data_IF_066670525597
#
_entry.id   IF_066670525597
#
_cell.length_a   1.000
_cell.length_b   1.000
_cell.length_c   1.000
_cell.angle_alpha   90.00
_cell.angle_beta   90.00
_cell.angle_gamma   90.00
#
_symmetry.space_group_name_H-M   'P 1'
#
loop_
_entity.id
_entity.type
_entity.pdbx_description
1 polymer ?
#
# COMPACT_ATOMS: atom_id res chain seq x y z
N UNK A 1 -11.88 -15.56 -24.60
CA UNK A 1 -12.82 -14.12 -25.29
C UNK A 1 -13.60 -13.71 -23.96
N UNK A 2 -13.49 -12.70 -23.49
CA UNK A 2 -14.46 -11.99 -22.24
C UNK A 2 -15.29 -11.19 -22.53
N UNK A 3 -16.91 -11.71 -23.17
CA UNK A 3 -17.99 -10.83 -23.73
C UNK A 3 -18.50 -10.95 -22.28
N UNK A 4 -17.98 -10.38 -21.29
CA UNK A 4 -18.34 -9.72 -20.50
C UNK A 4 -18.94 -8.81 -19.57
N UNK A 5 -20.46 -8.53 -20.00
CA UNK A 5 -20.84 -7.90 -18.93
C UNK A 5 -22.59 -8.42 -19.48
N UNK A 6 -23.00 -9.52 -19.58
CA UNK A 6 -24.67 -9.63 -19.37
C UNK A 6 -24.85 -10.65 -18.51
N UNK A 7 -25.95 -9.92 -17.52
CA UNK A 7 -26.59 -10.41 -16.33
C UNK A 7 -27.30 -11.66 -17.09
N UNK A 8 -27.02 -12.77 -15.75
CA UNK A 8 -27.46 -13.96 -16.60
C UNK A 8 -29.13 -13.57 -16.30
N UNK A 9 -30.20 -14.36 -17.00
CA UNK A 9 -31.42 -14.25 -16.88
C UNK A 9 -31.92 -14.23 -15.40
N UNK A 10 -31.31 -15.47 -14.98
CA UNK A 10 -31.67 -15.54 -13.23
C UNK A 10 -31.18 -14.94 -12.37
N UNK A 11 -29.76 -13.62 -12.70
CA UNK A 11 -29.86 -12.70 -11.51
C UNK A 11 -30.82 -11.59 -11.85
N UNK A 12 -31.60 -11.11 -13.23
CA UNK A 12 -32.73 -10.36 -13.42
C UNK A 12 -34.21 -11.12 -12.83
N UNK A 13 -33.66 -12.31 -12.82
CA UNK A 13 -35.17 -13.07 -11.91
C UNK A 13 -35.43 -12.91 -10.88
N UNK A 14 -33.65 -13.54 -9.89
CA UNK A 14 -34.01 -13.06 -8.80
C UNK A 14 -33.81 -11.63 -7.82
N UNK A 15 -33.92 -10.40 -9.13
CA UNK A 15 -34.20 -9.15 -8.69
C UNK A 15 -35.84 -8.69 -8.45
N UNK A 16 -36.31 -9.63 -9.41
CA UNK A 16 -37.82 -9.35 -9.69
C UNK A 16 -38.36 -10.13 -8.42
N UNK A 17 -37.91 -11.35 -7.93
CA UNK A 17 -38.48 -11.89 -6.75
C UNK A 17 -38.07 -11.23 -5.16
N UNK A 18 -37.45 -10.14 -5.07
CA UNK A 18 -37.52 -9.07 -3.94
C UNK A 18 -36.18 -9.92 -3.38
N UNK A 19 -35.13 -10.76 -3.96
CA UNK A 19 -34.32 -11.30 -3.34
C UNK A 19 -33.11 -10.30 -3.35
N UNK A 20 -32.33 -10.21 -2.16
CA UNK A 20 -31.56 -9.61 -2.06
C UNK A 20 -29.42 -9.82 -2.83
N UNK A 21 -30.10 -9.15 -4.05
CA UNK A 21 -28.68 -9.25 -4.86
C UNK A 21 -28.38 -7.64 -5.39
N UNK A 22 -27.38 -7.04 -4.44
CA UNK A 22 -27.27 -5.53 -5.19
C UNK A 22 -26.15 -5.75 -6.54
N UNK A 23 -26.10 -6.60 -7.04
CA UNK A 23 -25.18 -6.53 -8.38
C UNK A 23 -23.89 -6.64 -7.74
N UNK A 24 -22.93 -6.86 -9.27
CA UNK A 24 -21.07 -6.71 -8.74
C UNK A 24 -20.90 -6.06 -9.72
N UNK A 25 -19.37 -5.31 -9.73
CA UNK A 25 -19.17 -5.00 -11.08
C UNK A 25 -17.58 -5.66 -11.33
N UNK A 26 -17.51 -6.13 -12.37
CA UNK A 26 -16.43 -6.54 -12.70
C UNK A 26 -15.41 -5.72 -13.15
N UNK A 27 -14.04 -5.57 -12.99
CA UNK A 27 -13.10 -5.04 -13.55
C UNK A 27 -12.22 -5.87 -14.59
N UNK A 28 -12.13 -6.22 -15.84
CA UNK A 28 -11.50 -7.09 -16.41
C UNK A 28 -9.75 -6.97 -16.30
N UNK A 29 -9.41 -5.95 -15.93
CA UNK A 29 -7.96 -5.42 -16.03
C UNK A 29 -7.41 -5.22 -14.75
N UNK A 30 -8.27 -5.40 -13.59
CA UNK A 30 -8.33 -5.49 -12.13
C UNK A 30 -7.14 -6.66 -12.18
N UNK A 31 -6.13 -6.10 -11.37
CA UNK A 31 -4.93 -7.46 -11.16
C UNK A 31 -4.65 -7.23 -9.81
N UNK A 32 -4.07 -8.40 -8.91
CA UNK A 32 -3.77 -8.67 -7.55
C UNK A 32 -2.10 -9.24 -7.71
N UNK A 33 -1.60 -8.07 -7.05
CA UNK A 33 -0.44 -8.51 -6.94
C UNK A 33 0.08 -8.84 -5.70
N UNK A 34 1.29 -9.95 -5.41
CA UNK A 34 2.13 -10.68 -4.79
C UNK A 34 3.45 -9.39 -4.39
N UNK A 35 2.97 -8.45 -3.41
CA UNK A 35 3.25 -6.99 -2.89
C UNK A 35 4.81 -7.45 -3.28
N UNK A 36 5.39 -8.43 -2.19
CA UNK A 36 6.87 -8.79 -1.65
C UNK A 36 7.53 -9.22 -3.24
N UNK A 37 6.59 -10.09 -3.66
CA UNK A 37 7.17 -10.44 -5.52
C UNK A 37 7.43 -9.33 -5.94
N UNK A 38 6.22 -8.81 -6.08
CA UNK A 38 6.69 -6.96 -7.13
C UNK A 38 7.97 -6.35 -7.15
N UNK A 39 7.99 -5.99 -5.58
CA UNK A 39 8.85 -4.91 -4.89
C UNK A 39 10.22 -6.08 -5.24
N UNK A 40 10.72 -6.83 -4.91
CA UNK A 40 11.76 -7.48 -5.08
C UNK A 40 11.91 -7.92 -6.67
N UNK A 41 10.99 -7.58 -7.91
CA UNK A 41 11.36 -7.45 -9.04
C UNK A 41 11.52 -6.29 -9.60
N UNK A 42 10.99 -5.35 -8.80
CA UNK A 42 11.39 -4.32 -9.10
C UNK A 42 12.91 -3.49 -8.40
N UNK A 43 12.89 -4.48 -7.38
CA UNK A 43 14.38 -3.91 -7.05
C UNK A 43 15.40 -4.47 -8.40
N UNK A 44 15.28 -5.81 -8.47
CA UNK A 44 16.32 -6.60 -9.89
C UNK A 44 16.32 -5.64 -10.62
N UNK A 45 15.37 -5.26 -11.29
CA UNK A 45 15.25 -4.08 -12.26
C UNK A 45 15.81 -2.83 -12.54
N UNK A 46 15.72 -2.19 -10.92
CA UNK A 46 16.45 -1.87 -10.89
C UNK A 46 18.16 -1.98 -10.97
N UNK A 47 18.77 -3.11 -10.39
CA UNK A 47 19.83 -3.00 -10.81
C UNK A 47 20.29 -3.40 -12.03
N UNK A 48 19.60 -4.15 -13.08
CA UNK A 48 19.71 -4.27 -14.57
C UNK A 48 19.56 -2.67 -14.93
N UNK A 49 18.79 -1.98 -14.72
CA UNK A 49 18.75 -0.76 -15.36
C UNK A 49 20.24 0.00 -15.39
N UNK A 50 20.88 -0.07 -13.60
CA UNK A 50 22.21 0.94 -13.25
C UNK A 50 22.72 0.12 -14.25
N UNK A 51 22.71 -1.29 -14.51
CA UNK A 51 23.95 -2.07 -15.08
C UNK A 51 24.15 -1.90 -16.51
N UNK A 52 23.05 -1.17 -16.60
CA UNK A 52 22.98 -1.05 -18.61
C UNK A 52 23.17 0.40 -18.69
N UNK A 53 23.53 1.51 -17.61
CA UNK A 53 23.64 3.21 -17.56
C UNK A 53 24.99 2.99 -18.10
N UNK A 54 25.33 4.57 -18.01
CA UNK A 54 26.72 5.05 -18.02
C UNK A 54 27.49 4.34 -17.10
N UNK A 55 28.92 4.69 -17.62
CA UNK A 55 30.04 3.54 -16.90
C UNK A 55 30.09 4.24 -15.50
N UNK A 56 29.82 3.50 -14.35
CA UNK A 56 30.24 3.88 -13.09
C UNK A 56 28.49 4.12 -12.43
N UNK A 57 27.68 3.85 -13.20
CA UNK A 57 26.59 3.76 -12.36
C UNK A 57 25.79 2.04 -11.53
N UNK A 58 25.14 2.85 -10.33
CA UNK A 58 24.87 1.33 -9.61
C UNK A 58 23.62 1.51 -8.87
N UNK A 59 22.97 0.57 -8.71
CA UNK A 59 22.00 0.35 -7.94
C UNK A 59 22.49 -0.30 -6.23
N UNK A 60 22.19 0.43 -5.50
CA UNK A 60 22.71 -0.80 -4.12
C UNK A 60 21.63 -0.78 -2.80
N UNK A 61 21.25 -1.62 -2.28
CA UNK A 61 20.23 -1.67 -1.06
C UNK A 61 21.11 -1.47 0.28
N UNK A 62 20.98 -0.69 1.14
CA UNK A 62 21.92 -0.48 2.04
C UNK A 62 20.43 -1.02 3.13
N UNK A 63 20.67 -1.49 4.47
CA UNK A 63 19.95 -1.66 5.63
C UNK A 63 20.62 -0.77 6.85
N UNK A 64 20.22 0.27 6.94
CA UNK A 64 20.73 0.64 8.24
C UNK A 64 20.08 1.32 8.77
N UNK A 65 19.86 1.76 10.20
CA UNK A 65 18.76 2.78 11.11
C UNK A 65 19.06 4.59 11.01
N UNK A 66 18.57 5.15 10.47
CA UNK A 66 18.72 6.48 10.20
C UNK A 66 17.63 7.49 11.21
N UNK A 67 18.22 7.98 12.18
CA UNK A 67 17.85 8.75 13.18
C UNK A 67 17.32 10.38 12.93
N UNK A 68 18.12 11.14 11.89
CA UNK A 68 18.38 11.98 11.27
C UNK A 68 18.55 12.18 10.28
N UNK A 69 17.99 12.70 9.23
CA UNK A 69 17.56 13.09 7.60
C UNK A 69 19.35 13.96 7.61
N UNK A 70 19.93 14.37 8.53
CA UNK A 70 21.00 15.14 7.87
C UNK A 70 22.07 14.11 7.92
N UNK A 71 22.26 13.40 8.21
CA UNK A 71 23.16 11.54 8.42
C UNK A 71 23.06 10.90 6.97
N UNK A 72 22.38 11.26 5.76
CA UNK A 72 21.64 11.05 4.81
C UNK A 72 21.85 12.02 3.92
N UNK A 73 21.95 13.29 4.22
CA UNK A 73 22.13 14.58 3.54
C UNK A 73 23.89 14.66 3.55
N UNK A 74 24.56 14.61 4.55
CA UNK A 74 25.83 14.80 4.36
C UNK A 74 26.73 13.72 3.63
N UNK A 75 25.86 12.21 3.55
CA UNK A 75 26.46 11.47 2.38
C UNK A 75 26.00 11.23 1.26
N UNK A 76 24.98 12.08 1.11
CA UNK A 76 24.37 11.86 -0.53
C UNK A 76 24.32 13.86 -0.99
N UNK A 77 24.28 13.81 -2.22
CA UNK A 77 24.12 14.70 -3.01
C UNK A 77 22.35 15.47 -2.78
N UNK A 78 22.03 14.16 -3.25
CA UNK A 78 20.32 14.44 -3.19
C UNK A 78 19.53 12.70 -2.26
N UNK A 79 18.19 13.27 -1.11
CA UNK A 79 18.09 12.73 -0.87
C UNK A 79 16.48 12.81 -0.97
N UNK A 80 16.02 11.50 -1.04
CA UNK A 80 14.26 11.35 -1.49
C UNK A 80 14.13 10.68 -0.45
N UNK A 81 12.95 10.76 0.74
CA UNK A 81 12.22 10.20 1.80
C UNK A 81 10.68 9.42 1.23
N UNK A 82 11.12 7.66 1.22
CA UNK A 82 10.17 7.20 0.64
C UNK A 82 9.90 6.15 1.63
N UNK A 83 10.05 6.51 2.79
CA UNK A 83 9.98 5.15 3.88
C UNK A 83 8.44 4.95 4.35
N UNK A 84 7.26 5.51 3.67
CA UNK A 84 5.78 5.55 4.07
C UNK A 84 5.64 6.27 5.48
N UNK A 85 4.85 4.74 5.91
CA UNK A 85 4.47 5.83 7.49
C UNK A 85 5.63 5.79 8.57
N UNK A 86 6.97 5.33 8.29
CA UNK A 86 8.33 5.70 8.92
C UNK A 86 8.73 7.13 8.78
N UNK A 87 8.13 7.64 7.81
CA UNK A 87 8.04 9.42 7.57
C UNK A 87 7.74 10.20 8.94
N UNK A 88 6.79 9.70 9.59
CA UNK A 88 6.19 9.92 10.60
C UNK A 88 7.03 9.89 11.94
N UNK A 89 8.17 9.20 12.19
CA UNK A 89 9.10 8.99 13.17
C UNK A 89 10.55 10.47 12.92
N UNK A 90 10.39 10.92 11.34
CA UNK A 90 11.56 11.52 11.15
C UNK A 90 11.03 13.35 11.05
N UNK A 91 10.00 13.49 10.75
CA UNK A 91 9.13 14.82 10.61
C UNK A 91 7.50 14.86 10.92
N UNK A 92 6.91 15.69 12.06
CA UNK A 92 5.78 16.01 12.56
C UNK A 92 4.96 16.30 11.39
N UNK A 93 3.42 16.01 11.74
CA UNK A 93 2.48 16.60 11.04
C UNK A 93 2.33 18.14 9.96
N UNK A 94 2.84 18.57 10.77
CA UNK A 94 2.54 20.15 10.53
C UNK A 94 3.87 20.16 9.31
N UNK A 95 4.93 19.42 8.97
CA UNK A 95 6.03 19.13 8.06
C UNK A 95 5.49 18.19 7.22
N UNK A 96 5.10 16.98 7.17
CA UNK A 96 4.87 16.00 6.35
C UNK A 96 3.44 15.89 6.91
N UNK A 97 2.52 15.93 6.07
CA UNK A 97 0.99 15.72 6.61
C UNK A 97 0.57 14.17 6.95
N UNK A 98 1.18 13.50 7.13
CA UNK A 98 0.53 11.78 7.32
C UNK A 98 -0.14 11.51 8.98
N UNK A 99 -1.40 10.99 8.43
CA UNK A 99 -2.23 10.62 9.96
C UNK A 99 -1.48 8.57 9.62
N UNK A 100 -1.27 8.22 11.05
CA UNK A 100 -0.78 6.75 10.80
C UNK A 100 -2.07 6.13 11.14
N UNK A 101 -2.27 4.91 10.22
CA UNK A 101 -3.21 3.64 10.43
C UNK A 101 -2.90 1.83 10.69
N UNK A 102 -3.12 1.99 11.85
CA UNK A 102 -2.55 0.17 11.61
C UNK A 102 -3.59 -0.52 11.07
N UNK A 103 -3.32 -1.66 10.61
CA UNK A 103 -4.04 -2.82 10.01
C UNK A 103 -3.77 -3.82 9.72
N UNK A 104 -4.19 -5.09 10.38
CA UNK A 104 -3.82 -6.37 10.42
C UNK A 104 -4.43 -6.84 8.57
N UNK A 105 -3.81 -8.03 8.01
CA UNK A 105 -4.74 -8.53 7.17
C UNK A 105 -4.23 -10.53 7.54
N UNK A 106 -5.16 -10.91 7.04
CA UNK A 106 -5.05 -12.85 7.08
C UNK A 106 -5.03 -12.93 5.96
N UNK A 107 -3.78 -14.09 6.34
CA UNK A 107 -3.56 -15.14 5.16
C UNK A 107 -4.20 -16.49 5.27
N UNK A 108 -5.05 -16.66 4.58
CA UNK A 108 -5.50 -18.45 4.44
C UNK A 108 -4.90 -18.62 3.43
N UNK A 109 -5.22 -20.38 3.47
CA UNK A 109 -5.52 -21.36 2.09
C UNK A 109 -6.69 -21.00 1.48
N UNK A 110 -6.77 -20.87 0.23
CA UNK A 110 -7.46 -21.02 -0.81
C UNK A 110 -8.49 -22.18 -1.48
N UNK A 111 -9.77 -22.00 -1.10
CA UNK A 111 -10.70 -23.17 -1.88
C UNK A 111 -10.93 -22.42 -3.10
N UNK A 112 -10.49 -22.42 -4.40
CA UNK A 112 -11.08 -21.90 -5.69
C UNK A 112 -11.66 -20.84 -5.61
N UNK A 113 -10.30 -19.64 -5.15
CA UNK A 113 -10.12 -18.26 -5.63
C UNK A 113 -9.14 -17.58 -6.76
N UNK A 114 -9.72 -17.34 -7.36
CA UNK A 114 -8.78 -16.92 -9.64
C UNK A 114 -9.32 -15.22 -9.06
N UNK A 115 -10.05 -14.56 -8.60
CA UNK A 115 -10.16 -13.10 -8.90
C UNK A 115 -10.18 -12.18 -7.40
N UNK A 116 -9.93 -11.26 -7.27
CA UNK A 116 -9.78 -10.41 -6.23
C UNK A 116 -11.43 -10.38 -6.28
N UNK A 117 -11.71 -10.07 -4.74
CA UNK A 117 -13.36 -9.63 -3.91
C UNK A 117 -12.87 -8.72 -3.27
N UNK A 118 -14.03 -7.55 -3.50
CA UNK A 118 -14.01 -6.24 -3.24
C UNK A 118 -15.18 -5.93 -2.81
N UNK A 119 -15.38 -5.66 -1.35
CA UNK A 119 -16.90 -5.76 -0.68
C UNK A 119 -16.60 -4.68 0.67
N UNK A 120 -17.27 -5.35 1.54
CA UNK A 120 -16.87 -5.18 3.24
C UNK A 120 -15.40 -4.92 3.45
N UNK A 121 -14.58 -5.93 3.09
CA UNK A 121 -13.06 -5.86 3.15
C UNK A 121 -12.60 -6.92 1.58
N UNK A 122 -11.50 -6.75 1.42
CA UNK A 122 -11.24 -7.68 -0.05
C UNK A 122 -10.86 -8.89 0.32
N UNK A 123 -11.03 -9.55 -0.61
CA UNK A 123 -10.32 -11.12 -0.31
C UNK A 123 -9.48 -11.49 -1.85
N UNK A 124 -8.22 -11.81 -1.88
CA UNK A 124 -7.45 -11.52 -2.96
C UNK A 124 -6.64 -12.71 -2.74
N UNK A 125 -6.74 -13.54 -3.97
CA UNK A 125 -5.48 -14.81 -4.47
C UNK A 125 -4.11 -14.25 -4.54
N UNK A 126 -3.40 -14.83 -3.68
CA UNK A 126 -1.66 -14.47 -3.57
C UNK A 126 -1.23 -15.56 -4.08
N UNK A 127 -1.42 -16.21 -5.39
CA UNK A 127 -1.09 -17.37 -6.58
C UNK A 127 -1.98 -18.57 -5.85
N UNK A 128 -1.65 -19.49 -5.86
CA UNK A 128 -2.64 -20.94 -5.88
C UNK A 128 -2.54 -21.52 -4.58
N UNK A 129 -2.15 -21.39 -3.38
CA UNK A 129 -1.97 -21.51 -2.09
C UNK A 129 -2.06 -20.62 -1.27
N UNK A 130 -2.14 -19.25 -1.26
CA UNK A 130 -2.67 -17.99 -0.93
C UNK A 130 -3.79 -17.40 -1.09
N UNK A 131 -4.50 -16.88 0.15
CA UNK A 131 -5.57 -15.91 0.07
C UNK A 131 -5.09 -15.14 1.20
N UNK A 132 -5.44 -13.21 0.99
CA UNK A 132 -5.74 -12.44 1.53
C UNK A 132 -6.60 -11.99 1.98
N UNK A 133 -6.97 -11.60 3.17
CA UNK A 133 -8.36 -10.78 4.23
C UNK A 133 -7.91 -9.99 4.74
N UNK A 134 -8.63 -8.55 4.37
CA UNK A 134 -8.09 -6.92 4.97
C UNK A 134 -8.82 -5.80 4.61
N UNK A 135 -8.45 -5.01 4.86
CA UNK A 135 -7.86 -4.74 6.53
C UNK A 135 -8.57 -5.03 7.51
N UNK A 136 -8.06 -5.01 8.63
CA UNK A 136 -8.74 -4.21 10.02
C UNK A 136 -8.25 -2.90 9.99
N UNK A 137 -9.37 -1.61 10.75
CA UNK A 137 -8.61 0.02 10.67
C UNK A 137 -8.71 0.39 12.16
N UNK A 138 -7.27 0.62 12.39
CA UNK A 138 -6.99 1.09 13.53
C UNK A 138 -6.07 2.16 13.14
N UNK A 139 -6.54 3.03 14.36
CA UNK A 139 -6.42 4.69 14.23
C UNK A 139 -5.71 5.22 15.24
N UNK A 140 -5.28 4.24 16.03
CA UNK A 140 -4.36 4.50 17.27
C UNK A 140 -2.68 4.48 16.74
N UNK A 141 -2.72 4.00 15.75
CA UNK A 141 -1.40 3.22 15.44
C UNK A 141 -0.07 4.71 15.82
N UNK A 142 1.05 4.43 16.49
CA UNK A 142 2.21 5.72 16.56
C UNK A 142 3.58 5.39 15.41
N UNK A 143 4.54 6.03 15.13
CA UNK A 143 5.95 5.59 14.89
C UNK A 143 6.29 4.59 15.11
N UNK A 144 6.16 3.98 16.26
CA UNK A 144 6.91 2.76 17.15
C UNK A 144 6.20 1.53 16.50
N UNK A 145 5.08 2.06 15.99
CA UNK A 145 3.97 0.61 15.19
C UNK A 145 4.94 0.05 14.17
N UNK A 146 5.52 1.01 13.39
CA UNK A 146 6.08 0.72 11.69
C UNK A 146 7.05 -0.59 12.47
N UNK A 147 7.62 -0.30 13.44
CA UNK A 147 8.99 -1.41 13.70
C UNK A 147 8.22 -2.82 13.97
N UNK A 148 7.31 -2.98 13.94
CA UNK A 148 6.28 -4.53 14.06
C UNK A 148 5.98 -4.71 13.15
N UNK A 149 5.73 -3.98 11.86
CA UNK A 149 5.33 -4.54 10.84
C UNK A 149 5.63 -5.55 9.82
N UNK A 150 5.29 -6.66 9.44
CA UNK A 150 5.45 -7.88 9.18
C UNK A 150 4.37 -8.77 9.37
N UNK A 151 4.83 -10.37 9.62
CA UNK A 151 4.08 -11.26 9.79
C UNK A 151 4.49 -11.26 11.62
N UNK A 152 2.91 -11.44 11.99
CA UNK A 152 2.35 -11.34 14.02
C UNK A 152 2.96 -12.68 14.58
N UNK A 153 3.95 -12.83 15.57
CA UNK A 153 4.83 -13.81 15.86
C UNK A 153 3.55 -14.58 16.78
N UNK A 154 2.93 -13.63 17.63
CA UNK A 154 1.88 -14.06 19.21
C UNK A 154 0.34 -13.83 18.25
N UNK A 155 -0.34 -15.05 17.82
CA UNK A 155 -1.26 -14.99 17.67
C UNK A 155 -2.44 -15.33 18.68
N UNK A 156 -1.94 -15.10 20.01
CA UNK A 156 -2.73 -15.29 21.09
C UNK A 156 -3.48 -14.30 21.45
N UNK A 157 -2.50 -13.00 21.54
CA UNK A 157 -2.42 -11.86 21.86
C UNK A 157 -3.97 -11.52 21.79
N UNK A 158 -4.57 -10.53 22.52
CA UNK A 158 -5.77 -10.08 22.43
C UNK A 158 -5.98 -9.34 21.17
N UNK A 159 -5.04 -8.32 20.78
CA UNK A 159 -5.53 -7.45 19.72
C UNK A 159 -5.36 -8.95 18.17
N UNK A 160 -4.81 -10.19 18.39
CA UNK A 160 -4.53 -10.32 17.31
C UNK A 160 -5.87 -11.21 17.27
N UNK A 161 -6.16 -11.94 18.31
CA UNK A 161 -7.62 -12.63 18.75
C UNK A 161 -8.61 -11.77 17.95
N UNK A 162 -8.81 -10.89 18.48
CA UNK A 162 -9.71 -9.84 17.87
C UNK A 162 -9.63 -9.37 16.22
N UNK A 163 -8.69 -9.24 15.78
CA UNK A 163 -8.26 -9.14 13.96
C UNK A 163 -8.18 -10.61 13.75
N UNK A 164 -8.18 -11.78 13.67
CA UNK A 164 -8.65 -12.56 13.13
C UNK A 164 -10.12 -13.14 13.10
N UNK A 165 -10.47 -12.76 14.36
CA UNK A 165 -12.17 -13.02 14.79
C UNK A 165 -12.99 -11.75 13.80
N UNK A 166 -12.28 -10.84 13.48
CA UNK A 166 -13.00 -9.93 12.67
C UNK A 166 -12.90 -10.13 10.97
N UNK A 167 -11.63 -10.22 10.99
CA UNK A 167 -11.23 -10.54 9.71
C UNK A 167 -11.94 -11.48 9.18
N UNK A 168 -12.31 -12.80 9.62
CA UNK A 168 -13.17 -13.58 9.33
C UNK A 168 -14.20 -13.34 8.78
N UNK A 169 -15.06 -13.14 9.86
CA UNK A 169 -16.53 -12.14 9.87
C UNK A 169 -16.32 -11.22 8.89
N UNK A 170 -15.50 -10.04 8.54
CA UNK A 170 -15.74 -9.48 7.39
C UNK A 170 -15.23 -10.37 5.99
N UNK A 171 -15.08 -10.93 5.93
CA UNK A 171 -14.40 -12.15 5.09
C UNK A 171 -15.37 -13.36 4.57
N UNK A 172 -15.80 -13.81 5.43
CA UNK A 172 -17.54 -14.33 5.49
C UNK A 172 -18.46 -13.38 4.47
N UNK A 173 -18.15 -12.35 5.18
CA UNK A 173 -19.72 -11.11 4.12
C UNK A 173 -19.54 -10.62 3.05
N UNK A 174 -17.79 -10.33 2.64
CA UNK A 174 -17.61 -10.41 1.52
C UNK A 174 -17.65 -11.73 0.44
N UNK A 175 -17.05 -12.88 0.88
CA UNK A 175 -17.11 -13.89 0.06
C UNK A 175 -16.82 -15.13 0.76
N UNK A 176 -18.27 -15.73 0.98
CA UNK A 176 -18.67 -16.89 2.23
C UNK A 176 -17.78 -17.56 1.92
N UNK A 177 -17.32 -18.46 1.06
CA UNK A 177 -16.72 -19.47 0.90
C UNK A 177 -15.40 -19.35 1.67
N UNK A 178 -14.99 -18.12 1.94
CA UNK A 178 -13.44 -18.03 2.83
C UNK A 178 -13.80 -18.81 4.36
N UNK A 179 -15.84 -18.46 4.88
CA UNK A 179 -15.27 -18.33 6.42
C UNK A 179 -14.64 -20.21 6.55
N UNK A 180 -14.03 -21.01 5.93
CA UNK A 180 -13.52 -22.06 6.33
C UNK A 180 -12.32 -22.91 5.94
N UNK A 181 -11.80 -21.47 5.33
CA UNK A 181 -10.40 -21.88 4.56
C UNK A 181 -9.49 -21.62 5.81
N UNK A 182 -8.56 -22.68 6.22
CA UNK A 182 -7.32 -22.59 6.76
C UNK A 182 -6.40 -21.46 6.98
N UNK A 183 -6.12 -21.52 8.53
CA UNK A 183 -5.80 -19.81 8.61
C UNK A 183 -3.91 -20.31 8.51
N UNK A 184 -3.14 -19.40 7.77
CA UNK A 184 -1.92 -19.48 7.23
C UNK A 184 -0.92 -18.48 8.51
N UNK A 185 -1.32 -17.06 8.69
CA UNK A 185 -0.64 -16.60 9.81
C UNK A 185 -1.93 -15.15 8.95
N UNK A 186 -1.18 -14.26 10.36
CA UNK A 186 -1.68 -12.98 10.28
C UNK A 186 -0.60 -11.90 10.29
N UNK A 187 -0.82 -10.78 9.54
CA UNK A 187 0.58 -9.80 9.16
C UNK A 187 -0.04 -8.64 9.62
N UNK A 188 0.56 -7.36 9.83
CA UNK A 188 0.17 -6.12 10.41
C UNK A 188 1.06 -5.24 9.66
N UNK A 189 0.91 -4.52 9.59
CA UNK A 189 1.19 -2.94 8.80
C UNK A 189 0.56 -1.43 9.21
N UNK A 190 1.29 -0.47 8.96
CA UNK A 190 0.86 0.71 9.04
C UNK A 190 1.10 1.64 8.23
N UNK A 191 -0.14 2.58 7.60
CA UNK A 191 -0.26 3.33 6.64
C UNK A 191 -0.06 4.82 6.90
N UNK A 192 0.98 5.21 5.87
CA UNK A 192 1.01 6.73 5.95
C UNK A 192 -0.49 7.18 5.27
N UNK A 193 -1.44 7.59 5.62
CA UNK A 193 -2.89 8.37 4.98
C UNK A 193 -2.43 9.69 5.34
N UNK A 194 -2.49 10.68 3.50
CA UNK A 194 -2.60 11.46 3.92
C UNK A 194 -4.11 12.45 3.89
N UNK A 195 -3.98 13.93 4.10
CA UNK A 195 -4.97 14.39 4.45
C UNK A 195 -6.33 14.61 3.55
N UNK A 196 -7.25 14.20 3.82
CA UNK A 196 -8.84 14.26 2.97
C UNK A 196 -9.00 16.20 2.60
N UNK A 197 -8.85 16.25 0.68
CA UNK A 197 -9.05 17.51 0.38
C UNK A 197 -10.35 16.97 -0.25
N UNK A 198 -11.20 18.35 -1.49
CA UNK A 198 -11.69 17.80 -2.16
C UNK A 198 -12.07 17.10 -3.23
N UNK A 199 -10.48 16.77 -3.91
CA UNK A 199 -9.98 15.79 -4.43
C UNK A 199 -9.80 14.56 -3.86
N UNK A 200 -9.90 14.58 -2.62
CA UNK A 200 -10.04 13.09 -2.09
C UNK A 200 -9.05 12.92 -1.72
N UNK A 201 -8.17 11.46 -0.75
CA UNK A 201 -6.96 11.63 -0.13
C UNK A 201 -6.21 11.30 -0.98
N UNK A 202 -5.02 12.49 -1.56
CA UNK A 202 -4.31 12.06 -2.96
C UNK A 202 -3.07 12.08 -1.76
N UNK A 203 -1.62 11.19 -2.72
CA UNK A 203 -0.68 11.27 -1.91
C UNK A 203 0.12 12.41 -2.37
N UNK A 204 1.45 12.42 -1.19
CA UNK A 204 2.28 13.53 -0.96
C UNK A 204 3.56 13.51 -1.85
N UNK A 205 3.92 14.48 -2.47
CA UNK A 205 5.50 14.54 -3.24
C UNK A 205 5.55 15.83 -3.21
N UNK A 206 6.95 16.05 -2.84
CA UNK A 206 7.42 17.53 -2.30
C UNK A 206 9.05 17.17 -2.21
N UNK A 207 9.43 18.24 -1.18
CA UNK A 207 10.64 18.81 -0.84
C UNK A 207 10.46 19.38 0.78
N UNK A 208 11.21 19.24 1.50
CA UNK A 208 11.76 19.89 2.80
C UNK A 208 13.04 20.11 3.37
N UNK A 209 12.99 21.54 3.70
CA UNK A 209 14.30 21.98 4.17
C UNK A 209 14.54 21.38 5.22
N UNK A 210 15.65 20.98 5.38
CA UNK A 210 16.77 20.66 6.78
C UNK A 210 18.01 21.25 6.41
N UNK A 211 18.34 21.98 7.90
CA UNK A 211 19.54 22.69 7.83
C UNK A 211 20.29 23.46 6.36
N UNK A 212 18.53 24.10 6.07
CA UNK A 212 18.76 24.46 4.71
C UNK A 212 19.39 24.11 3.36
N UNK A 213 19.13 22.58 3.41
CA UNK A 213 19.74 22.16 2.30
C UNK A 213 18.29 21.26 1.83
N UNK A 214 17.48 21.13 0.72
CA UNK A 214 16.83 20.37 -0.28
C UNK A 214 16.43 18.92 0.36
N UNK A 215 15.53 18.36 1.12
CA UNK A 215 15.24 17.07 1.30
C UNK A 215 13.91 16.53 0.62
N UNK A 216 14.06 15.82 -0.59
CA UNK A 216 13.01 15.24 -1.21
C UNK A 216 12.22 14.29 -0.84
N UNK A 217 10.59 13.88 -0.80
CA UNK A 217 10.17 12.75 -0.14
C UNK A 217 8.74 12.76 -1.27
N UNK A 218 8.56 10.95 -0.87
CA UNK A 218 7.11 10.62 -1.77
C UNK A 218 6.54 9.80 0.02
N UNK A 219 5.08 10.42 0.02
CA UNK A 219 4.33 9.48 1.61
C UNK A 219 2.93 9.94 0.89
N UNK A 220 2.09 9.55 1.75
CA UNK A 220 0.77 9.66 2.20
C UNK A 220 -0.09 8.53 1.38
N UNK A 221 0.64 7.84 1.15
CA UNK A 221 0.04 6.73 -0.14
C UNK A 221 -1.19 5.91 0.50
N UNK A 222 -1.58 6.30 1.64
CA UNK A 222 -2.91 5.19 2.03
C UNK A 222 -2.82 3.69 1.32
N UNK A 223 -3.97 3.41 1.47
CA UNK A 223 -4.30 1.62 1.10
C UNK A 223 -4.20 1.90 -0.69
N UNK A 224 -3.97 3.07 -1.22
CA UNK A 224 -3.52 2.41 -2.54
C UNK A 224 -2.44 3.02 -3.02
N UNK A 225 -1.20 2.45 -2.61
CA UNK A 225 0.01 2.89 -3.00
C UNK A 225 0.65 2.20 -4.47
N UNK A 226 0.07 1.10 -4.72
CA UNK A 226 0.25 -0.02 -5.83
C UNK A 226 -0.68 0.94 -6.94
N UNK A 227 -1.23 1.73 -7.23
CA UNK A 227 -1.80 2.38 -8.32
C UNK A 227 -0.95 3.52 -8.08
N UNK A 228 -0.40 4.21 -7.40
CA UNK A 228 -0.03 5.77 -7.56
C UNK A 228 1.67 5.38 -7.49
N UNK A 229 2.16 4.34 -7.15
CA UNK A 229 3.87 4.40 -6.64
C UNK A 229 4.29 4.96 -8.20
N UNK A 230 4.18 4.29 -9.53
CA UNK A 230 4.83 4.48 -10.04
C UNK A 230 5.12 6.05 -10.82
N UNK A 231 3.53 6.54 -10.98
CA UNK A 231 3.01 7.89 -11.47
C UNK A 231 4.08 8.93 -10.07
N UNK A 232 4.07 8.79 -9.29
CA UNK A 232 4.52 9.65 -8.52
C UNK A 232 6.58 9.37 -8.38
N UNK A 233 6.49 8.00 -8.51
CA UNK A 233 8.20 7.87 -8.70
C UNK A 233 8.61 8.55 -9.86
N UNK A 234 7.56 8.90 -11.23
CA UNK A 234 8.32 9.42 -12.68
C UNK A 234 8.21 10.81 -12.44
N UNK A 235 7.44 11.22 -11.52
CA UNK A 235 7.12 12.88 -11.35
C UNK A 235 8.76 13.62 -10.42
N UNK A 236 8.73 12.92 -9.39
CA UNK A 236 9.28 12.98 -8.09
C UNK A 236 11.01 12.70 -8.73
N UNK A 237 11.21 11.70 -9.42
CA UNK A 237 12.49 11.83 -10.14
C UNK A 237 13.11 13.04 -10.94
N UNK A 238 12.10 13.03 -11.98
CA UNK A 238 11.81 14.48 -12.38
C UNK A 238 12.63 15.71 -12.22
N UNK A 239 11.43 16.22 -10.37
CA UNK A 239 12.02 16.65 -10.09
C UNK A 239 12.92 16.99 -9.02
N UNK A 240 13.37 15.73 -8.89
CA UNK A 240 14.60 15.70 -8.40
C UNK A 240 16.00 16.06 -9.63
N UNK A 241 15.97 15.53 -10.66
CA UNK A 241 16.59 15.59 -11.84
C UNK A 241 17.33 17.12 -12.42
N UNK A 242 16.11 17.75 -12.45
CA UNK A 242 15.75 19.82 -12.71
C UNK A 242 16.25 20.04 -11.87
N UNK A 243 16.09 20.05 -10.86
CA UNK A 243 15.67 20.70 -9.11
C UNK A 243 14.67 21.50 -9.55
N UNK A 244 13.59 21.13 -10.54
CA UNK A 244 12.00 21.52 -10.11
C UNK A 244 11.40 20.96 -9.18
N UNK A 245 10.13 21.54 -8.22
CA UNK A 245 9.41 21.26 -7.82
C UNK A 245 8.47 21.22 -8.65
N UNK A 246 7.98 22.47 -9.86
CA UNK A 246 6.98 22.31 -10.67
C UNK A 246 6.45 21.04 -11.20
N UNK A 247 7.79 20.79 -11.47
CA UNK A 247 7.39 19.00 -12.31
C UNK A 247 6.60 17.77 -11.46
N UNK A 248 6.33 18.33 -10.18
CA UNK A 248 4.76 17.62 -9.28
C UNK A 248 3.36 18.81 -9.39
N UNK A 249 2.70 17.79 -9.83
CA UNK A 249 1.59 18.10 -9.89
C UNK A 249 1.07 18.98 -8.71
N UNK A 250 0.69 20.18 -8.78
CA UNK A 250 0.25 21.10 -8.05
C UNK A 250 -1.05 20.63 -6.79
N UNK A 251 -1.57 19.24 -6.93
CA UNK A 251 -2.67 18.61 -6.51
C UNK A 251 -1.90 17.75 -5.47
N UNK A 252 -0.92 17.32 -5.82
CA UNK A 252 0.16 16.27 -4.53
C UNK A 252 1.65 17.22 -4.10
N UNK A 253 1.60 17.99 -4.90
CA UNK A 253 2.91 18.65 -4.51
C UNK A 253 2.26 19.30 -2.88
N UNK A 254 3.80 19.14 -2.03
CA UNK A 254 4.20 20.12 -0.82
C UNK A 254 5.39 20.42 -0.98
N UNK A 255 5.57 21.40 -0.36
CA UNK A 255 6.35 22.25 -0.18
C UNK A 255 6.69 22.50 1.31
N UNK A 256 7.27 22.64 2.13
CA UNK A 256 7.72 22.66 3.88
C UNK A 256 9.09 23.07 4.02
#
# INVERSE_FOLDING_TARGET
MCPGLEFTSDVIEAERNGEACAGGMFVPNGVVVDAPRYLTALWDACGILASRGAAGTRATLRIAEVDDVKALLDEFDQVALCCGAGVAALFDFETIPVSLQGGHVLELKPEGLSVGILGTTYVAPLGDDRAMIGPTKEYDATPEDCARSGVVDDVDDERSARAISELRELGARAYPPCANWEFLRLKYGVRANPPRTHAGALPLAGSVHVDGRRCWFAAGLGARGLIYHGLLADWLSSAILDDDINAIPVDVRRTC
#
